data_IF_737633848122
#
_entry.id   IF_737633848122
#
_cell.length_a   1.000
_cell.length_b   1.000
_cell.length_c   1.000
_cell.angle_alpha   90.00
_cell.angle_beta   90.00
_cell.angle_gamma   90.00
#
_symmetry.space_group_name_H-M   'P 1'
#
loop_
_entity.id
_entity.type
_entity.pdbx_description
1 polymer ?
#
# COMPACT_ATOMS: atom_id res chain seq x y z
N UNK A 1 -6.20 38.65 11.97
CA UNK A 1 -5.51 37.87 11.50
C UNK A 1 -4.83 37.08 12.31
N UNK A 2 -5.25 35.49 12.30
CA UNK A 2 -4.88 34.75 13.20
C UNK A 2 -5.83 33.27 13.10
N UNK A 3 -6.92 32.99 12.39
CA UNK A 3 -7.22 31.67 12.68
C UNK A 3 -7.36 31.02 11.52
N UNK A 4 -5.48 31.14 10.56
CA UNK A 4 -5.10 30.11 9.65
C UNK A 4 -4.22 29.09 10.39
N UNK A 5 -3.56 29.96 10.95
CA UNK A 5 -2.57 29.33 12.04
C UNK A 5 -3.09 27.89 12.66
N UNK A 6 -3.68 28.49 13.71
CA UNK A 6 -4.22 27.24 14.32
C UNK A 6 -5.23 26.32 13.75
N UNK A 7 -5.60 26.64 13.00
CA UNK A 7 -6.76 25.17 12.20
C UNK A 7 -5.16 24.51 11.40
N UNK A 8 -4.19 25.06 11.30
CA UNK A 8 -2.97 24.09 10.80
C UNK A 8 -2.62 23.41 11.95
N UNK A 9 -2.44 24.09 13.09
CA UNK A 9 -1.79 23.30 14.14
C UNK A 9 -2.84 22.35 14.64
N UNK A 10 -3.95 22.56 14.31
CA UNK A 10 -4.92 21.42 14.90
C UNK A 10 -4.82 20.08 14.30
N UNK A 11 -4.87 20.52 12.59
CA UNK A 11 -4.75 19.57 11.77
C UNK A 11 -3.60 18.96 11.99
N UNK A 12 -2.31 19.65 11.83
CA UNK A 12 -1.32 18.84 11.50
C UNK A 12 -1.03 18.05 12.74
N UNK A 13 -1.75 18.29 13.71
CA UNK A 13 -1.63 17.58 15.58
C UNK A 13 -2.01 15.97 15.58
N UNK A 14 -3.33 16.24 15.22
CA UNK A 14 -4.56 15.42 15.03
C UNK A 14 -4.68 14.52 13.83
N UNK A 15 -3.43 14.49 12.73
CA UNK A 15 -3.45 13.80 11.43
C UNK A 15 -1.81 12.97 11.70
N UNK A 16 -0.87 13.47 13.11
CA UNK A 16 0.09 13.26 13.39
C UNK A 16 -0.23 11.59 14.16
N UNK A 17 -1.34 12.00 14.79
CA UNK A 17 -1.71 10.85 15.95
C UNK A 17 -2.68 9.70 15.32
N UNK A 18 -3.22 10.07 14.18
CA UNK A 18 -4.50 9.64 13.31
C UNK A 18 -3.64 8.31 12.18
N UNK A 19 -2.90 9.45 11.65
CA UNK A 19 -2.31 8.28 10.48
C UNK A 19 -1.37 7.03 11.28
N UNK A 20 -0.71 6.95 12.04
CA UNK A 20 -0.66 5.10 12.48
C UNK A 20 -1.23 4.86 12.89
N UNK A 21 -2.91 4.99 13.56
CA UNK A 21 -4.06 4.10 13.62
C UNK A 21 -4.68 3.48 11.87
N UNK A 22 -4.43 4.58 10.94
CA UNK A 22 -4.86 4.34 9.73
C UNK A 22 -3.86 3.30 9.25
N UNK A 23 -2.69 3.76 9.57
CA UNK A 23 -1.52 2.55 8.71
C UNK A 23 -1.76 1.31 9.48
N UNK A 24 -2.40 1.15 10.64
CA UNK A 24 -2.18 -0.03 11.57
C UNK A 24 -3.63 -0.89 11.17
N UNK A 25 -4.77 -0.21 10.66
CA UNK A 25 -5.97 -0.44 9.90
C UNK A 25 -5.78 -1.22 9.04
N UNK A 26 -5.10 -0.47 7.65
CA UNK A 26 -4.43 -0.95 6.55
C UNK A 26 -3.85 -2.30 6.61
N UNK A 27 -2.55 -2.61 7.47
CA UNK A 27 -2.06 -3.72 7.79
C UNK A 27 -3.26 -4.80 8.40
N UNK A 28 -3.89 -4.25 9.46
CA UNK A 28 -4.60 -5.50 9.94
C UNK A 28 -5.43 -6.08 8.75
N UNK A 29 -6.11 -5.07 8.19
CA UNK A 29 -7.01 -5.27 6.67
C UNK A 29 -6.56 -6.29 5.73
N UNK A 30 -5.31 -5.85 5.19
CA UNK A 30 -4.21 -7.11 4.17
C UNK A 30 -4.19 -8.29 5.47
N UNK A 31 -3.45 -7.97 6.68
CA UNK A 31 -3.36 -9.80 7.19
C UNK A 31 -4.75 -10.94 7.79
N UNK A 32 -5.72 -9.56 7.71
CA UNK A 32 -7.68 -10.78 8.28
C UNK A 32 -8.30 -10.94 6.43
N UNK A 33 -7.50 -10.63 5.57
CA UNK A 33 -8.33 -10.64 4.41
C UNK A 33 -8.64 -11.74 3.86
N UNK A 34 -8.70 -13.18 4.71
CA UNK A 34 -9.31 -14.19 4.70
C UNK A 34 -10.23 -14.61 5.08
N UNK A 35 -10.57 -13.81 6.38
CA UNK A 35 -11.33 -14.18 7.55
C UNK A 35 -12.01 -13.40 7.59
N UNK A 36 -12.04 -11.75 6.59
CA UNK A 36 -13.41 -10.82 7.32
C UNK A 36 -13.29 -10.37 5.60
N UNK A 37 -14.37 -9.20 5.79
CA UNK A 37 -14.50 -8.86 4.14
C UNK A 37 -13.45 -7.49 4.64
N UNK A 38 -11.98 -7.39 3.69
CA UNK A 38 -10.98 -7.05 3.71
C UNK A 38 -10.54 -7.51 2.30
N UNK A 39 -8.68 -7.50 2.71
CA UNK A 39 -7.95 -8.01 1.77
C UNK A 39 -6.70 -6.98 1.43
N UNK A 40 -5.73 -7.84 0.65
CA UNK A 40 -4.87 -6.98 0.03
C UNK A 40 -4.66 -5.49 -0.68
N UNK A 41 -6.01 -5.58 -1.33
CA UNK A 41 -6.20 -4.33 -2.38
C UNK A 41 -7.19 -3.26 -1.55
N UNK A 42 -7.69 -3.73 -0.60
CA UNK A 42 -8.78 -2.66 -0.06
C UNK A 42 -7.38 -2.13 1.32
N UNK A 43 -6.82 -2.62 2.11
CA UNK A 43 -5.51 -3.05 2.89
C UNK A 43 -4.64 -2.01 2.24
N UNK A 44 -4.19 -1.98 0.92
CA UNK A 44 -3.34 -1.09 -0.13
C UNK A 44 -3.78 0.35 -0.14
N UNK A 45 -5.16 0.35 -0.38
CA UNK A 45 -5.40 1.62 -0.61
C UNK A 45 -5.68 2.65 0.78
N UNK A 46 -6.22 1.84 1.84
CA UNK A 46 -5.75 2.28 3.00
C UNK A 46 -4.56 2.91 3.31
N UNK A 47 -3.69 1.94 2.85
CA UNK A 47 -2.13 2.45 3.19
C UNK A 47 -1.85 3.72 2.42
N UNK A 48 -2.54 3.99 0.93
CA UNK A 48 -1.89 4.33 0.38
C UNK A 48 -2.86 5.92 0.45
N UNK A 49 -4.15 5.72 0.58
CA UNK A 49 -4.61 7.16 1.36
C UNK A 49 -3.84 7.91 2.44
N UNK A 50 -3.58 6.91 3.71
CA UNK A 50 -2.98 7.34 4.41
C UNK A 50 -1.03 8.17 4.29
N UNK A 51 -0.37 7.98 3.49
CA UNK A 51 0.61 8.60 2.59
C UNK A 51 -0.20 9.92 2.18
N UNK A 52 -1.16 9.79 1.55
CA UNK A 52 -1.96 11.15 0.64
C UNK A 52 -1.95 11.98 1.69
N UNK A 53 -2.69 11.53 2.84
CA UNK A 53 -3.24 12.36 3.79
C UNK A 53 -1.64 13.43 4.35
N UNK A 54 -0.59 12.36 5.12
CA UNK A 54 0.61 12.92 5.34
C UNK A 54 1.37 13.97 4.53
N UNK A 55 0.89 13.96 3.21
CA UNK A 55 1.22 14.48 1.66
C UNK A 55 0.60 16.35 2.22
N UNK A 56 -0.60 16.00 2.16
CA UNK A 56 -1.32 17.26 2.20
C UNK A 56 -1.60 18.19 3.60
N UNK A 57 -0.82 17.27 4.68
CA UNK A 57 -0.87 17.82 5.98
C UNK A 57 0.67 18.58 6.08
N UNK A 58 1.61 17.68 5.77
CA UNK A 58 3.20 18.20 5.94
C UNK A 58 3.60 18.54 4.47
N UNK A 59 2.98 19.05 3.62
CA UNK A 59 3.53 19.71 2.17
C UNK A 59 4.36 18.23 1.56
N UNK A 60 3.36 18.63 -0.08
CA UNK A 60 3.86 17.99 -1.34
C UNK A 60 6.02 17.60 -1.35
N UNK A 61 6.51 18.79 -1.27
CA UNK A 61 7.90 18.94 -1.52
C UNK A 61 8.60 17.72 -0.34
N UNK A 62 8.04 17.55 0.99
CA UNK A 62 8.68 17.14 1.77
C UNK A 62 8.07 15.60 1.64
N UNK A 63 7.05 14.78 1.32
CA UNK A 63 6.57 13.73 0.86
C UNK A 63 7.05 13.42 -0.24
N UNK A 64 8.05 14.22 -1.35
CA UNK A 64 8.58 13.80 -2.67
C UNK A 64 10.00 13.65 -2.43
N UNK A 65 10.34 14.29 -1.28
CA UNK A 65 11.42 14.05 -1.09
C UNK A 65 11.77 12.87 -0.38
N UNK A 66 10.78 11.93 1.08
CA UNK A 66 10.66 11.06 1.48
C UNK A 66 10.37 9.79 0.65
N UNK A 67 10.10 9.98 -0.12
CA UNK A 67 9.17 9.24 -1.05
C UNK A 67 9.62 8.95 -2.26
N UNK A 68 10.57 9.55 -2.61
CA UNK A 68 11.05 9.54 -4.36
C UNK A 68 10.07 8.53 -5.74
N UNK A 69 9.86 8.95 -6.08
CA UNK A 69 9.23 8.13 -7.19
C UNK A 69 9.96 6.78 -7.98
N UNK A 70 11.20 6.39 -7.51
CA UNK A 70 11.86 5.36 -7.78
C UNK A 70 11.74 4.40 -6.32
N UNK A 71 11.18 4.86 -5.38
CA UNK A 71 10.91 3.85 -3.94
C UNK A 71 9.59 3.08 -4.94
N UNK A 72 8.87 4.25 -5.32
CA UNK A 72 7.40 3.86 -5.58
C UNK A 72 7.76 2.52 -6.73
N UNK A 73 8.06 2.86 -7.45
CA UNK A 73 8.02 1.73 -8.46
C UNK A 73 8.94 0.51 -8.19
N UNK A 74 10.03 0.44 -7.63
CA UNK A 74 10.24 -0.73 -6.69
C UNK A 74 9.56 -1.55 -5.83
N UNK A 75 8.59 -0.92 -4.94
CA UNK A 75 7.60 -1.05 -4.11
C UNK A 75 6.12 -1.88 -5.02
N UNK A 76 6.28 -1.00 -6.05
CA UNK A 76 5.31 -1.61 -6.72
C UNK A 76 5.34 -3.01 -7.83
N UNK A 77 6.98 -2.90 -8.29
CA UNK A 77 7.21 -4.34 -8.70
C UNK A 77 7.45 -5.04 -7.98
N UNK A 78 7.79 -4.91 -6.76
CA UNK A 78 8.13 -6.10 -5.77
C UNK A 78 6.90 -6.52 -4.82
N UNK A 79 6.04 -5.64 -5.26
CA UNK A 79 4.38 -6.23 -4.63
C UNK A 79 3.71 -7.20 -5.72
N UNK A 80 4.46 -7.04 -7.26
CA UNK A 80 3.80 -7.62 -8.24
C UNK A 80 4.42 -9.04 -8.10
N UNK A 81 5.94 -9.09 -7.97
CA UNK A 81 7.52 -10.08 -8.30
C UNK A 81 7.04 -11.17 -6.72
N UNK A 82 6.26 -10.13 -5.61
CA UNK A 82 5.85 -11.29 -4.66
C UNK A 82 4.52 -12.16 -5.39
N UNK A 83 3.53 -11.49 -5.73
CA UNK A 83 2.15 -12.27 -6.30
C UNK A 83 2.58 -13.10 -7.45
N UNK A 84 3.30 -12.89 -8.02
CA UNK A 84 3.58 -14.02 -9.56
C UNK A 84 4.39 -15.30 -8.93
N UNK A 85 5.35 -14.52 -8.26
CA UNK A 85 6.35 -15.44 -7.40
C UNK A 85 5.94 -16.68 -6.91
N UNK A 86 4.81 -16.37 -5.79
CA UNK A 86 3.89 -17.53 -5.31
C UNK A 86 3.18 -18.18 -5.85
N UNK A 87 2.92 -17.87 -7.38
CA UNK A 87 2.10 -18.78 -8.39
C UNK A 87 3.14 -19.67 -9.49
N UNK A 88 4.15 -18.95 -9.56
CA UNK A 88 4.97 -19.48 -9.84
C UNK A 88 5.98 -20.91 -9.51
N UNK A 89 6.09 -20.53 -8.13
CA UNK A 89 6.41 -21.66 -7.14
C UNK A 89 5.54 -22.74 -7.07
N UNK A 90 4.35 -22.40 -6.45
CA UNK A 90 3.49 -23.82 -7.19
C UNK A 90 3.52 -24.62 -7.89
N UNK A 91 3.57 -23.67 -9.09
CA UNK A 91 3.85 -24.58 -10.38
C UNK A 91 5.16 -25.53 -10.50
N UNK A 92 6.32 -24.64 -10.31
CA UNK A 92 7.42 -25.29 -9.57
C UNK A 92 7.30 -26.52 -9.00
N UNK A 93 6.89 -27.05 -7.98
CA UNK A 93 6.56 -27.99 -7.41
C UNK A 93 5.00 -28.81 -7.75
N UNK A 94 4.95 -28.68 -8.79
CA UNK A 94 3.87 -29.80 -9.52
C UNK A 94 2.54 -29.41 -8.67
N UNK A 95 2.31 -28.41 -8.68
CA UNK A 95 1.35 -27.66 -8.93
C UNK A 95 0.61 -26.63 -10.11
N UNK A 96 -0.74 -25.90 -9.83
CA UNK A 96 -1.56 -25.19 -11.03
C UNK A 96 -1.06 -23.74 -10.50
N UNK A 97 -1.01 -22.72 -10.76
CA UNK A 97 -1.03 -21.48 -10.93
C UNK A 97 -1.66 -21.09 -9.60
N UNK A 98 -1.25 -20.50 -8.51
CA UNK A 98 -1.86 -20.22 -7.16
C UNK A 98 -2.95 -21.35 -6.53
N UNK A 99 -2.53 -22.14 -6.90
CA UNK A 99 -3.26 -23.47 -5.85
C UNK A 99 -2.61 -23.44 -4.50
N UNK A 100 -1.81 -22.74 -4.04
CA UNK A 100 -1.65 -22.29 -2.67
C UNK A 100 -1.06 -23.83 -1.82
N UNK A 101 -0.73 -24.88 -2.32
CA UNK A 101 -1.07 -26.06 -1.35
C UNK A 101 0.54 -26.65 -1.49
N UNK A 102 1.40 -26.37 -2.70
CA UNK A 102 2.43 -27.17 -2.85
C UNK A 102 3.49 -26.71 -2.52
N UNK A 103 3.90 -25.38 -2.03
CA UNK A 103 5.22 -25.12 -1.59
C UNK A 103 5.84 -25.90 -0.63
N UNK A 104 6.99 -26.43 -0.53
CA UNK A 104 7.74 -27.08 0.26
C UNK A 104 8.36 -27.07 1.41
N UNK A 105 7.31 -27.13 2.17
CA UNK A 105 7.15 -26.50 3.73
C UNK A 105 6.67 -27.24 4.30
N UNK A 106 7.73 -27.82 5.59
CA UNK A 106 7.06 -28.77 6.54
C UNK A 106 6.05 -28.39 7.73
N UNK A 107 5.27 -28.03 6.40
CA UNK A 107 3.73 -27.48 7.64
C UNK A 107 2.22 -28.28 6.86
N UNK A 108 1.53 -28.44 7.51
CA UNK A 108 -0.11 -28.78 7.43
C UNK A 108 -0.08 -28.41 5.93
N UNK A 109 -0.92 -29.01 5.11
CA UNK A 109 -1.86 -28.07 3.56
C UNK A 109 -2.21 -27.15 3.72
N UNK A 110 -3.41 -27.16 5.22
CA UNK A 110 -4.10 -25.79 4.98
C UNK A 110 -3.39 -25.00 5.55
N UNK A 111 -2.39 -24.82 6.60
CA UNK A 111 -1.37 -23.66 6.87
C UNK A 111 -0.25 -23.08 6.08
N UNK A 112 -0.33 -23.72 4.85
CA UNK A 112 0.71 -23.43 3.56
C UNK A 112 -0.37 -22.61 2.56
N UNK A 113 -1.63 -23.12 2.74
CA UNK A 113 -2.45 -22.37 2.13
C UNK A 113 -2.69 -21.00 2.61
N UNK A 114 -2.89 -20.81 3.74
CA UNK A 114 -3.57 -19.71 4.73
C UNK A 114 -1.67 -18.66 4.29
N UNK A 115 -0.41 -19.27 4.31
CA UNK A 115 0.68 -18.39 4.18
C UNK A 115 0.58 -18.04 3.04
N UNK A 116 0.43 -18.96 2.20
CA UNK A 116 0.66 -18.44 0.44
C UNK A 116 -0.57 -17.61 -0.04
N UNK A 117 -1.58 -17.29 0.50
CA UNK A 117 -2.82 -16.19 0.03
C UNK A 117 -2.54 -14.98 1.33
N UNK A 118 -1.59 -14.94 2.18
CA UNK A 118 -1.30 -13.75 3.13
C UNK A 118 -0.63 -13.46 2.41
N UNK A 119 0.60 -14.07 1.55
CA UNK A 119 2.07 -13.51 0.86
C UNK A 119 1.48 -13.13 -0.26
N UNK A 120 0.24 -13.20 -0.95
CA UNK A 120 -0.17 -12.70 -1.84
C UNK A 120 -1.10 -11.60 -2.11
N UNK A 121 -1.86 -11.50 -0.67
CA UNK A 121 -2.16 -10.22 -0.02
C UNK A 121 -1.49 -9.23 0.71
N UNK A 122 -0.49 -9.73 0.86
CA UNK A 122 0.53 -8.43 1.14
C UNK A 122 1.20 -8.25 -0.18
N UNK A 123 1.82 -8.83 -1.57
CA UNK A 123 1.84 -8.12 -2.41
C UNK A 123 1.01 -7.55 -3.13
N UNK A 124 -0.13 -7.94 -3.37
CA UNK A 124 -1.39 -7.26 -3.68
C UNK A 124 -1.36 -5.84 -3.07
N UNK A 125 -1.49 -5.48 -1.56
CA UNK A 125 -1.48 -4.56 -0.92
C UNK A 125 -0.25 -3.64 -1.03
N UNK A 126 1.16 -4.19 -1.17
CA UNK A 126 2.42 -3.05 -1.31
C UNK A 126 2.27 -2.73 -2.72
N UNK A 127 1.58 -3.43 -4.02
CA UNK A 127 1.22 -3.20 -4.97
C UNK A 127 0.68 -1.87 -5.40
N UNK A 128 -0.53 -1.71 -4.70
CA UNK A 128 -2.00 -0.88 -4.47
C UNK A 128 -1.07 0.17 -3.97
N UNK A 129 -0.98 0.01 -2.58
CA UNK A 129 -0.55 1.17 -2.34
C UNK A 129 0.47 2.66 -2.67
N UNK A 130 1.34 1.51 -3.54
CA UNK A 130 2.16 2.08 -4.59
C UNK A 130 1.74 2.78 -5.77
N UNK A 131 0.42 2.31 -6.07
CA UNK A 131 -0.07 2.55 -7.37
C UNK A 131 -1.00 4.03 -6.79
N UNK A 132 -1.38 4.25 -5.70
CA UNK A 132 -2.11 5.10 -4.87
C UNK A 132 -1.32 5.89 -5.20
N UNK A 133 -0.30 6.26 -4.32
CA UNK A 133 0.52 7.26 -4.07
C UNK A 133 1.17 7.53 -5.43
N UNK A 134 1.69 7.03 -6.46
CA UNK A 134 2.01 7.27 -7.86
C UNK A 134 0.99 7.91 -8.77
N UNK A 135 -0.19 7.85 -8.39
CA UNK A 135 -1.41 7.93 -9.59
C UNK A 135 -1.45 9.71 -8.77
N UNK A 136 -1.54 9.76 -7.67
CA UNK A 136 -1.96 11.28 -6.09
C UNK A 136 -0.27 11.95 -6.68
N UNK A 137 0.51 12.11 -6.79
CA UNK A 137 1.57 12.45 -7.02
C UNK A 137 1.59 13.08 -8.87
N UNK A 138 1.39 12.25 -9.81
CA UNK A 138 1.10 12.21 -11.14
C UNK A 138 -0.16 13.52 -11.43
N UNK A 139 -1.50 13.07 -10.44
CA UNK A 139 -2.33 14.35 -10.75
C UNK A 139 -2.05 15.29 -10.14
N UNK A 140 -1.29 15.75 -9.09
CA UNK A 140 -1.35 16.86 -8.60
C UNK A 140 0.10 17.52 -9.76
N UNK A 141 1.21 16.79 -10.46
CA UNK A 141 2.05 17.27 -11.34
C UNK A 141 1.06 18.11 -12.31
N UNK A 142 0.31 17.53 -12.45
CA UNK A 142 -0.50 18.02 -14.14
C UNK A 142 -1.05 19.26 -14.03
N UNK A 143 -1.61 19.23 -12.50
CA UNK A 143 -2.59 20.62 -11.80
C UNK A 143 -1.62 21.66 -11.68
N UNK A 144 -0.47 21.35 -11.46
CA UNK A 144 0.77 22.62 -11.70
C UNK A 144 1.23 23.28 -13.24
N UNK A 145 0.84 21.75 -13.89
CA UNK A 145 1.55 21.89 -15.11
C UNK A 145 0.52 23.05 -16.28
N UNK A 146 -0.67 23.08 -15.70
CA UNK A 146 -2.18 23.44 -16.71
C UNK A 146 -1.88 24.92 -15.78
N UNK A 147 -1.72 25.53 -14.30
CA UNK A 147 -1.73 26.58 -13.90
C UNK A 147 -1.09 27.41 -14.15
N UNK A 148 0.12 26.97 -15.30
CA UNK A 148 1.21 28.32 -15.59
C UNK A 148 0.43 28.75 -16.91
N UNK A 149 -0.50 28.41 -17.48
CA UNK A 149 -0.81 29.09 -18.44
C UNK A 149 -2.06 29.66 -18.38
N UNK A 150 -2.56 30.30 -17.01
CA UNK A 150 -3.64 31.13 -16.80
C UNK A 150 -3.46 32.24 -16.53
#
# INVERSE_FOLDING_TARGET
MANGEITSIVIRTVSRIIIPFIQLFGLYTIIHGEASPGGGFQGGVILGTSIILLTIVFGLEEAKRRIPRGLILVFMSLGLLIYSGIGLLDMLFGGKYLEYTRLPLPLPAHEISALSILCVEIGIGITVMSVIILLFFYSVRDEDAHGINA
#
